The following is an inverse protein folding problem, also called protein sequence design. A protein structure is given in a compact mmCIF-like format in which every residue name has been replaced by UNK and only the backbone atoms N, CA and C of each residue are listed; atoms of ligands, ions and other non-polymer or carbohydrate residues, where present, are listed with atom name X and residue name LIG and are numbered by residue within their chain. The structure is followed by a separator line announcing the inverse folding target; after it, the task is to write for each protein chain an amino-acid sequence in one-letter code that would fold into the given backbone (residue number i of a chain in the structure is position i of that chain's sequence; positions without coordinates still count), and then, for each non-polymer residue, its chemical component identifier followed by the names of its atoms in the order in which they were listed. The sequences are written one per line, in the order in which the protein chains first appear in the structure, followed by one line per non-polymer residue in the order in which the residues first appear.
data_IF_717741756391
#
_entry.id   IF_717741756391
#
_cell.length_a   1.000
_cell.length_b   1.000
_cell.length_c   1.000
_cell.angle_alpha   90.00
_cell.angle_beta   90.00
_cell.angle_gamma   90.00
#
_symmetry.space_group_name_H-M   'P 1'
#
loop_
_entity.id
_entity.type
_entity.pdbx_description
1 polymer ?
#
# COMPACT_ATOMS: atom_id res chain seq x y z
N UNK A 1 -6.21 0.57 -3.62
CA UNK A 1 -7.23 -0.65 -3.83
C UNK A 1 -6.73 -1.80 -3.58
N UNK A 2 -6.88 -2.87 -2.92
CA UNK A 2 -6.24 -3.97 -2.68
C UNK A 2 -6.75 -5.38 -3.13
N UNK A 3 -6.04 -5.82 -3.96
CA UNK A 3 -6.40 -6.95 -4.35
C UNK A 3 -5.80 -8.71 -4.53
N UNK A 4 -6.75 -9.92 -4.65
CA UNK A 4 -6.02 -11.10 -4.00
C UNK A 4 -5.65 -11.32 -5.40
N UNK A 5 -4.45 -11.99 -5.75
CA UNK A 5 -4.01 -12.81 -6.93
C UNK A 5 -3.28 -14.17 -6.33
N UNK A 6 -3.46 -15.32 -7.00
CA UNK A 6 -2.84 -16.86 -6.93
C UNK A 6 -3.02 -17.28 -6.09
N UNK A 7 -4.38 -16.88 -4.96
CA UNK A 7 -4.35 -17.31 -4.19
C UNK A 7 -3.86 -16.51 -3.03
N UNK A 8 -3.15 -15.85 -2.80
CA UNK A 8 -2.44 -14.76 -2.37
C UNK A 8 -2.96 -13.01 -1.69
N UNK A 9 -3.22 -12.90 -0.82
CA UNK A 9 -4.24 -11.40 -0.06
C UNK A 9 -2.75 -10.78 0.40
N UNK A 10 -3.35 -9.54 0.37
CA UNK A 10 -2.55 -8.64 0.84
C UNK A 10 -2.53 -8.21 2.23
N UNK A 11 -1.17 -7.80 2.93
CA UNK A 11 -1.12 -7.85 4.55
C UNK A 11 -0.87 -6.34 4.15
N UNK A 12 -1.82 -5.70 5.55
CA UNK A 12 -2.05 -4.55 6.03
C UNK A 12 -2.08 -3.70 7.41
N UNK A 13 -0.70 -3.44 7.44
CA UNK A 13 -0.68 -2.70 8.54
C UNK A 13 -1.70 -1.70 9.39
N UNK A 14 -1.59 -1.78 10.72
CA UNK A 14 -2.19 -0.84 11.17
C UNK A 14 -2.19 0.42 10.96
N UNK A 15 -3.00 1.74 11.00
CA UNK A 15 -3.01 2.71 10.46
C UNK A 15 -2.24 2.79 9.09
N UNK A 16 -2.32 1.84 8.25
CA UNK A 16 -1.79 1.98 6.91
C UNK A 16 -2.83 3.02 5.89
N UNK A 17 -2.25 3.63 5.23
CA UNK A 17 -3.25 4.36 4.48
C UNK A 17 -2.76 4.13 2.31
N UNK A 18 -4.27 3.43 1.76
CA UNK A 18 -3.83 3.20 0.37
C UNK A 18 -4.69 4.19 -0.14
N UNK A 19 -4.41 5.41 -0.89
CA UNK A 19 -4.81 6.43 -1.77
C UNK A 19 -4.75 6.08 -3.26
N UNK A 20 -6.57 6.04 -3.66
CA UNK A 20 -6.67 6.04 -5.05
C UNK A 20 -5.19 7.38 -6.08
N UNK A 21 -5.14 6.46 -7.22
CA UNK A 21 -5.54 5.44 -7.97
C UNK A 21 -4.50 4.03 -7.50
N UNK A 22 -3.84 4.49 -6.20
CA UNK A 22 -3.28 3.13 -5.90
C UNK A 22 -3.67 1.46 -5.88
N UNK A 23 -2.71 0.77 -6.48
CA UNK A 23 -3.53 -0.61 -6.60
C UNK A 23 -2.18 -1.32 -5.72
N UNK A 24 -2.93 -2.33 -5.09
CA UNK A 24 -1.33 -3.35 -4.30
C UNK A 24 -2.29 -5.03 -4.38
N UNK A 25 -1.91 -5.49 -4.90
CA UNK A 25 -2.34 -6.86 -5.65
C UNK A 25 -1.14 -8.26 -5.30
N UNK A 26 -2.04 -9.39 -4.70
CA UNK A 26 -1.17 -10.52 -4.76
C UNK A 26 -0.17 -10.86 -3.20
N UNK A 27 0.91 -11.06 -3.10
CA UNK A 27 1.52 -11.56 -1.79
C UNK A 27 2.31 -10.48 -1.53
N UNK A 28 1.69 -8.96 -1.05
CA UNK A 28 2.46 -8.14 -0.46
C UNK A 28 1.93 -7.98 0.89
N UNK A 29 3.12 -7.60 1.34
CA UNK A 29 2.98 -7.23 3.26
C UNK A 29 3.54 -5.62 3.18
N UNK A 30 2.64 -4.56 3.84
CA UNK A 30 2.96 -3.29 4.15
C UNK A 30 2.54 -3.31 5.51
N UNK A 31 3.85 -2.68 6.56
CA UNK A 31 3.95 -2.27 7.40
C UNK A 31 2.74 -1.08 8.08
N UNK A 32 3.23 -0.73 9.04
CA UNK A 32 2.34 -0.35 10.13
C UNK A 32 2.47 1.46 9.77
N UNK A 33 1.85 2.46 9.28
CA UNK A 33 1.70 3.65 9.55
C UNK A 33 1.92 3.87 8.39
N UNK A 34 2.58 3.17 6.86
CA UNK A 34 2.89 3.23 5.64
C UNK A 34 1.47 4.40 4.87
N UNK A 35 2.10 4.62 4.21
CA UNK A 35 1.23 5.47 2.68
C UNK A 35 1.42 5.13 1.75
N UNK A 36 0.58 4.48 0.82
CA UNK A 36 0.75 4.52 -0.37
C UNK A 36 -0.15 5.04 -1.22
N UNK A 37 0.39 6.10 -2.26
CA UNK A 37 -0.27 6.78 -3.08
C UNK A 37 0.57 7.54 -4.16
N UNK A 38 -0.53 8.22 -5.10
CA UNK A 38 0.23 8.77 -6.30
C UNK A 38 0.54 10.29 -6.17
N UNK A 39 1.92 10.57 -6.36
CA UNK A 39 2.53 12.08 -6.42
C UNK A 39 1.23 12.97 -7.45
N UNK A 40 0.53 14.14 -6.84
CA UNK A 40 0.21 15.10 -7.36
C UNK A 40 0.54 15.84 -6.30
N UNK A 41 1.52 17.59 -6.51
CA UNK A 41 1.82 18.14 -6.06
C UNK A 41 1.70 17.71 -4.39
N UNK A 42 2.99 17.81 -3.35
CA UNK A 42 3.21 18.16 -2.48
C UNK A 42 3.13 17.01 -1.00
N UNK A 43 4.65 15.99 -0.90
CA UNK A 43 4.57 15.60 0.38
C UNK A 43 4.92 14.20 0.41
N UNK A 44 6.15 13.81 0.35
CA UNK A 44 6.73 12.62 1.74
C UNK A 44 6.14 11.01 1.65
N UNK A 45 6.16 10.00 1.82
CA UNK A 45 7.74 9.48 2.03
C UNK A 45 7.50 7.67 1.88
N UNK A 46 8.96 7.16 1.87
CA UNK A 46 9.15 6.07 2.24
C UNK A 46 8.45 4.24 2.34
N UNK A 47 8.88 3.33 1.25
CA UNK A 47 8.54 2.35 1.83
C UNK A 47 10.44 2.11 1.98
N UNK A 48 10.38 1.81 3.56
CA UNK A 48 11.77 1.14 4.04
C UNK A 48 12.01 0.16 3.69
N UNK A 49 12.80 -0.74 3.81
CA UNK A 49 13.29 -1.80 2.67
C UNK A 49 13.52 -2.89 4.38
#
# INVERSE_FOLDING_TARGET
MLYRFAGHTPSIGEGTFVGAPAGVIGNVVIGDGAVIGHRNQGGWQHARS
#
